data_IF_279523514274
#
_entry.id   IF_279523514274
#
_cell.length_a   1.000
_cell.length_b   1.000
_cell.length_c   1.000
_cell.angle_alpha   90.00
_cell.angle_beta   90.00
_cell.angle_gamma   90.00
#
_symmetry.space_group_name_H-M   'P 1'
#
loop_
_entity.id
_entity.type
_entity.pdbx_description
1 polymer ?
#
# COMPACT_ATOMS: atom_id res chain seq x y z
N UNK A 1 -9.76 -8.70 -11.82
CA UNK A 1 -8.55 -7.87 -11.01
C UNK A 1 -7.09 -7.69 -11.34
N UNK A 2 -6.25 -8.83 -11.72
CA UNK A 2 -5.04 -8.56 -11.44
C UNK A 2 -4.57 -7.89 -13.26
N UNK A 3 -5.14 -8.10 -14.22
CA UNK A 3 -5.08 -7.30 -15.64
C UNK A 3 -5.08 -5.94 -15.62
N UNK A 4 -6.09 -5.43 -14.81
CA UNK A 4 -6.21 -4.01 -14.46
C UNK A 4 -5.76 -3.15 -13.42
N UNK A 5 -4.51 -4.08 -12.87
CA UNK A 5 -3.86 -3.28 -11.70
C UNK A 5 -2.58 -3.41 -12.15
N UNK A 6 -2.18 -3.64 -13.43
CA UNK A 6 -0.77 -3.87 -14.05
C UNK A 6 -0.02 -2.36 -13.84
N UNK A 7 -0.95 -1.77 -14.84
CA UNK A 7 -0.29 -0.31 -15.03
C UNK A 7 -0.20 0.49 -13.64
N UNK A 8 -1.18 0.38 -12.51
CA UNK A 8 -1.33 0.60 -11.29
C UNK A 8 -0.07 0.19 -10.57
N UNK A 9 0.33 -1.48 -10.67
CA UNK A 9 1.02 -1.72 -9.94
C UNK A 9 2.66 -1.00 -10.43
N UNK A 10 2.85 -0.88 -11.34
CA UNK A 10 4.31 -0.55 -12.56
C UNK A 10 4.07 1.26 -11.83
N UNK A 11 3.62 2.02 -11.98
CA UNK A 11 3.25 3.16 -11.94
C UNK A 11 3.90 3.47 -10.16
N UNK A 12 3.50 2.97 -9.04
CA UNK A 12 4.09 2.57 -7.88
C UNK A 12 5.02 2.75 -7.78
N UNK A 13 6.10 1.52 -8.31
CA UNK A 13 7.55 1.43 -8.06
C UNK A 13 8.42 2.68 -8.60
N UNK A 14 7.70 3.83 -8.89
CA UNK A 14 8.03 5.22 -9.03
C UNK A 14 8.09 6.15 -8.12
N UNK A 15 7.14 5.55 -7.09
CA UNK A 15 6.70 6.47 -5.70
C UNK A 15 7.66 7.07 -4.62
N UNK A 16 7.79 8.06 -4.43
CA UNK A 16 9.11 8.67 -3.68
C UNK A 16 9.23 7.49 -2.73
N UNK A 17 10.38 6.77 -2.37
CA UNK A 17 10.63 6.23 -0.79
C UNK A 17 9.45 5.13 -0.47
N UNK A 18 8.84 4.92 -1.79
CA UNK A 18 8.63 3.06 -1.73
C UNK A 18 9.92 2.27 -1.22
N UNK A 19 9.67 1.29 -0.40
CA UNK A 19 11.08 -0.07 0.09
C UNK A 19 9.98 -1.02 -0.62
N UNK A 20 9.15 -1.50 0.05
CA UNK A 20 8.03 -2.82 -0.84
C UNK A 20 6.59 -2.57 -0.74
N UNK A 21 6.07 -3.32 -1.27
CA UNK A 21 4.52 -3.84 -1.35
C UNK A 21 4.39 -4.85 -1.58
N UNK A 22 3.24 -5.25 -0.56
CA UNK A 22 2.07 -6.57 -0.96
C UNK A 22 0.67 -5.91 -1.27
N UNK A 23 0.41 -6.62 -2.52
CA UNK A 23 -0.97 -6.81 -2.61
C UNK A 23 -1.51 -7.97 -1.64
N UNK A 24 -3.17 -7.81 -1.30
CA UNK A 24 -3.57 -8.33 -0.48
C UNK A 24 -5.48 -8.53 -1.52
N UNK A 25 -5.53 -10.03 -1.53
CA UNK A 25 -6.60 -10.46 -1.58
C UNK A 25 -7.78 -11.22 -0.90
N UNK A 26 -8.61 -11.57 -0.46
CA UNK A 26 -9.91 -12.47 0.10
C UNK A 26 -11.36 -12.16 -1.18
N UNK A 27 -11.17 -13.18 -2.15
CA UNK A 27 -12.58 -13.46 -3.12
C UNK A 27 -13.51 -13.72 -2.67
N UNK A 28 -13.39 -14.59 -1.11
CA UNK A 28 -15.21 -15.16 -0.08
C UNK A 28 -15.48 -14.05 0.34
N UNK A 29 -14.45 -12.94 0.59
CA UNK A 29 -15.34 -11.74 1.28
C UNK A 29 -15.08 -10.79 0.40
N UNK A 30 -14.64 -10.64 -0.78
CA UNK A 30 -14.62 -9.23 -1.68
C UNK A 30 -13.56 -8.07 -1.41
N UNK A 31 -12.77 -8.46 -0.63
CA UNK A 31 -12.09 -7.49 0.13
C UNK A 31 -10.63 -7.92 -0.78
N UNK A 32 -9.62 -6.62 -0.93
CA UNK A 32 -8.61 -6.27 -1.31
C UNK A 32 -8.27 -4.85 -0.91
N UNK A 33 -6.77 -5.39 -1.01
CA UNK A 33 -5.94 -4.55 0.34
C UNK A 33 -4.46 -4.25 -0.17
N UNK A 34 -3.91 -3.71 0.52
CA UNK A 34 -1.95 -3.13 0.06
C UNK A 34 -1.52 -2.90 1.19
N UNK A 35 -0.48 -4.16 1.34
CA UNK A 35 0.83 -3.22 2.60
C UNK A 35 1.56 -2.45 2.03
N UNK A 36 2.47 -1.65 2.39
CA UNK A 36 3.21 -1.00 2.09
C UNK A 36 4.29 -0.42 3.43
N UNK A 37 5.59 -0.26 2.55
CA UNK A 37 6.60 -0.21 3.65
C UNK A 37 7.62 1.18 2.82
N UNK A 38 7.16 2.31 3.46
CA UNK A 38 8.05 3.67 3.16
C UNK A 38 9.52 4.08 3.89
N UNK A 39 10.53 5.08 3.30
CA UNK A 39 11.35 5.03 4.18
C UNK A 39 11.02 6.26 5.07
N UNK A 40 9.90 6.93 5.23
CA UNK A 40 9.62 7.46 5.85
C UNK A 40 7.77 7.82 6.04
N UNK A 41 7.04 8.55 7.25
CA UNK A 41 6.21 9.01 7.16
C UNK A 41 5.54 9.80 6.18
N UNK A 42 6.49 10.61 6.05
CA UNK A 42 5.43 11.83 4.93
C UNK A 42 5.45 11.24 3.80
N UNK A 43 6.34 10.35 3.12
CA UNK A 43 6.13 9.48 2.07
C UNK A 43 5.24 8.55 2.30
N UNK A 44 4.84 7.86 3.50
CA UNK A 44 3.35 6.80 3.24
C UNK A 44 2.23 7.52 3.09
N UNK A 45 1.91 8.70 4.11
CA UNK A 45 1.15 9.87 3.86
C UNK A 45 0.63 10.05 2.14
N UNK A 46 2.06 10.83 1.54
CA UNK A 46 1.44 10.96 0.01
C UNK A 46 0.71 10.02 -0.76
N UNK A 47 1.76 8.74 -0.58
CA UNK A 47 1.09 7.71 -0.94
C UNK A 47 -0.55 7.16 -0.27
N UNK A 48 -0.84 7.55 0.53
CA UNK A 48 -2.42 7.25 1.07
C UNK A 48 -3.06 8.17 0.54
N UNK A 49 -2.94 9.55 0.54
CA UNK A 49 -3.61 10.28 0.03
C UNK A 49 -3.73 10.23 -1.53
N UNK A 50 -2.79 10.17 -2.42
CA UNK A 50 -2.42 9.53 -4.12
C UNK A 50 -3.42 8.37 -4.28
N UNK A 51 -3.49 7.52 -3.54
CA UNK A 51 -4.23 5.92 -3.82
C UNK A 51 -5.62 6.21 -3.59
N UNK A 52 -5.59 6.95 -2.29
CA UNK A 52 -7.47 6.96 -1.95
C UNK A 52 -7.80 7.95 -2.97
N UNK A 53 -7.64 9.17 -3.08
CA UNK A 53 -8.19 10.30 -4.25
C UNK A 53 -8.19 9.19 -5.48
N UNK A 54 -7.67 7.95 -6.32
CA UNK A 54 -7.16 8.06 -7.35
C UNK A 54 -8.35 6.69 -7.43
N UNK A 55 -8.63 6.13 -6.81
CA UNK A 55 -9.67 4.67 -6.56
C UNK A 55 -10.55 5.36 -6.89
N UNK A 56 -11.89 6.31 -6.45
CA UNK A 56 -12.44 6.95 -6.06
C UNK A 56 -13.32 5.95 -4.94
N UNK A 57 -12.91 5.09 -4.14
CA UNK A 57 -13.51 4.13 -3.74
C UNK A 57 -13.91 4.46 -2.13
N UNK A 58 -15.03 4.24 -2.05
CA UNK A 58 -15.65 4.78 -1.04
C UNK A 58 -15.04 3.25 0.40
N UNK A 59 -14.81 3.31 1.43
CA UNK A 59 -15.27 2.55 2.81
C UNK A 59 -13.64 1.58 2.95
N UNK A 60 -12.39 3.03 2.24
CA UNK A 60 -11.19 2.70 2.89
C UNK A 60 -10.58 2.81 3.97
N UNK A 61 -10.42 1.88 5.05
CA UNK A 61 -9.92 1.97 6.22
C UNK A 61 -8.55 1.91 5.73
N UNK A 62 -7.73 3.01 6.57
CA UNK A 62 -6.17 3.32 6.22
C UNK A 62 -5.72 3.35 7.52
N UNK A 63 -4.55 2.65 8.22
CA UNK A 63 -3.75 2.75 8.99
C UNK A 63 -2.44 3.29 9.10
N UNK A 64 -1.58 3.69 9.59
CA UNK A 64 -0.01 3.84 9.09
C UNK A 64 0.04 3.17 10.92
N UNK A 65 1.44 2.56 10.37
CA UNK A 65 2.06 1.87 11.66
C UNK A 65 3.64 2.22 11.53
N UNK A 66 4.38 2.50 12.11
CA UNK A 66 5.86 1.85 12.63
C UNK A 66 6.48 0.85 12.75
N UNK A 67 7.61 0.41 11.95
CA UNK A 67 8.24 -0.50 11.87
C UNK A 67 8.93 -0.75 13.68
N UNK A 68 8.79 -1.82 14.09
CA UNK A 68 9.96 -2.45 15.15
C UNK A 68 11.15 -2.96 14.77
N UNK A 69 11.93 -2.55 14.93
CA UNK A 69 13.46 -2.65 13.87
C UNK A 69 13.75 -4.04 14.71
N UNK A 70 13.61 -3.75 16.43
CA UNK A 70 14.36 -4.77 16.59
C UNK A 70 13.85 -6.29 16.55
N UNK A 71 12.30 -6.15 16.49
CA UNK A 71 11.39 -7.22 16.51
C UNK A 71 11.32 -7.64 14.87
N UNK A 72 11.03 -7.21 14.19
CA UNK A 72 11.75 -7.46 12.40
C UNK A 72 12.91 -7.88 11.96
N UNK A 73 13.82 -7.63 12.99
CA UNK A 73 15.05 -7.95 12.79
C UNK A 73 15.27 -9.72 12.67
N UNK A 74 14.39 -10.35 13.52
CA UNK A 74 14.29 -11.61 13.88
C UNK A 74 13.40 -11.97 12.80
N UNK A 75 12.05 -11.65 12.48
CA UNK A 75 11.58 -11.90 10.94
C UNK A 75 10.65 -10.81 10.31
#
# INVERSE_FOLDING_TARGET
>A
MTKAMITPAESINHEPGLIWKIWTENADQQLAGRIYLAGSRANAEANCEMHTARLEVTGINVITLYTNTTLSAIN
#
